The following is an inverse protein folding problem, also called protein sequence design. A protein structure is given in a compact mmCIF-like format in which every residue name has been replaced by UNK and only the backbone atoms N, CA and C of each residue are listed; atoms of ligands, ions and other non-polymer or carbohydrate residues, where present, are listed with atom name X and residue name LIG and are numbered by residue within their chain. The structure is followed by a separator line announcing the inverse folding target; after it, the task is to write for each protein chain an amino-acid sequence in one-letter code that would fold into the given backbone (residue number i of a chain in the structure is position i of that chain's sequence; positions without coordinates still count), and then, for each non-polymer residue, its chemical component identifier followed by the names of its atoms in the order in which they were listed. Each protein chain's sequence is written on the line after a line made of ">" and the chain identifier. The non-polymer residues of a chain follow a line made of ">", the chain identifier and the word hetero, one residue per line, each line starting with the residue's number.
data_IF_484902053332
#
_entry.id   IF_484902053332
#
_cell.length_a   1.000
_cell.length_b   1.000
_cell.length_c   1.000
_cell.angle_alpha   90.00
_cell.angle_beta   90.00
_cell.angle_gamma   90.00
#
_symmetry.space_group_name_H-M   'P 1'
#
loop_
_entity.id
_entity.type
_entity.pdbx_description
1 polymer ?
#
# COMPACT_ATOMS: atom_id res chain seq x y z
N UNK A 1 -20.70 -5.69 -14.95
CA UNK A 1 -20.74 -5.41 -14.11
C UNK A 1 -21.53 -3.83 -13.62
N UNK A 2 -21.96 -2.79 -13.51
CA UNK A 2 -22.17 -1.92 -13.92
C UNK A 2 -21.76 -1.24 -12.40
N UNK A 3 -20.68 -0.11 -12.43
CA UNK A 3 -19.74 0.54 -11.62
C UNK A 3 -20.58 1.64 -11.21
N UNK A 4 -22.59 1.73 -10.88
CA UNK A 4 -23.26 2.45 -11.56
C UNK A 4 -23.49 2.41 -9.44
N UNK A 5 -22.65 3.30 -8.47
CA UNK A 5 -22.47 3.55 -7.71
C UNK A 5 -21.62 4.59 -6.70
N UNK A 6 -20.52 4.93 -7.19
CA UNK A 6 -19.48 5.53 -6.75
C UNK A 6 -19.72 6.77 -7.05
N UNK A 7 -20.37 7.49 -6.30
CA UNK A 7 -20.36 8.71 -5.93
C UNK A 7 -19.12 8.97 -4.70
N UNK A 8 -18.37 8.07 -4.86
CA UNK A 8 -17.17 8.46 -3.62
C UNK A 8 -16.32 9.67 -4.10
N UNK A 9 -16.44 10.70 -3.06
CA UNK A 9 -15.78 11.71 -3.08
C UNK A 9 -13.93 11.30 -3.67
N UNK A 10 -13.82 12.22 -4.67
CA UNK A 10 -12.27 11.86 -5.06
C UNK A 10 -11.51 12.16 -3.75
N UNK A 11 -12.02 13.45 -3.11
CA UNK A 11 -10.85 13.73 -2.33
C UNK A 11 -10.58 12.76 -1.18
N UNK A 12 -11.83 12.04 -0.83
CA UNK A 12 -11.76 11.39 0.28
C UNK A 12 -10.94 9.77 0.24
N UNK A 13 -11.15 9.82 -1.22
CA UNK A 13 -10.05 8.49 -2.66
C UNK A 13 -8.51 8.40 -2.28
N UNK A 14 -8.13 9.87 -3.06
CA UNK A 14 -6.72 10.15 -2.55
C UNK A 14 -6.22 10.34 -1.06
N UNK A 15 -7.09 10.51 -0.11
CA UNK A 15 -6.72 10.70 1.34
C UNK A 15 -6.59 9.54 1.31
N UNK A 16 -7.30 8.27 1.27
CA UNK A 16 -6.94 7.21 1.94
C UNK A 16 -5.85 7.02 0.88
N UNK A 17 -6.06 6.90 -0.19
CA UNK A 17 -4.49 6.79 -1.02
C UNK A 17 -3.17 6.89 -0.55
N UNK A 18 -3.21 8.06 -0.23
CA UNK A 18 -2.14 8.60 0.37
C UNK A 18 -1.71 8.11 1.79
N UNK A 19 -2.29 7.92 2.67
CA UNK A 19 -2.55 7.32 3.65
C UNK A 19 -1.79 5.87 3.82
N UNK A 20 -2.35 4.80 2.50
CA UNK A 20 -1.86 3.91 2.11
C UNK A 20 -0.10 3.46 2.01
N UNK A 21 0.13 4.37 0.77
CA UNK A 21 1.24 4.64 0.86
C UNK A 21 2.11 5.17 1.90
N UNK A 22 1.88 5.86 2.34
CA UNK A 22 2.84 5.89 3.99
C UNK A 22 2.54 4.72 5.16
N UNK A 23 1.92 4.16 5.47
CA UNK A 23 1.99 2.52 5.59
C UNK A 23 2.80 1.86 4.86
N UNK A 24 2.91 1.62 3.78
CA UNK A 24 3.32 0.80 2.43
C UNK A 24 4.60 0.68 2.91
N UNK A 25 5.46 2.40 2.83
CA UNK A 25 6.70 2.94 3.38
C UNK A 25 7.36 2.53 4.66
N UNK A 26 6.28 2.74 5.73
CA UNK A 26 6.83 2.47 7.16
C UNK A 26 6.40 0.77 7.61
N UNK A 27 6.19 0.11 6.99
CA UNK A 27 5.93 -1.39 6.84
C UNK A 27 7.46 -2.01 6.56
N UNK A 28 7.49 -1.48 4.67
CA UNK A 28 8.66 -1.56 4.26
C UNK A 28 9.90 -1.40 4.89
N UNK A 29 10.34 0.13 5.36
CA UNK A 29 11.08 0.57 5.81
C UNK A 29 11.75 -0.23 7.21
N UNK A 30 10.50 -0.55 8.17
CA UNK A 30 11.05 -1.23 9.43
C UNK A 30 11.06 -2.77 9.16
N UNK A 31 10.86 -3.63 7.99
CA UNK A 31 11.23 -4.77 7.65
C UNK A 31 12.88 -4.83 7.09
N UNK A 32 13.01 -3.52 6.55
CA UNK A 32 14.59 -3.84 6.18
C UNK A 32 15.59 -3.44 7.16
N UNK A 33 15.12 -2.13 8.11
CA UNK A 33 15.64 -1.61 9.01
C UNK A 33 16.00 -3.39 10.19
N UNK A 34 15.23 -4.28 10.30
CA UNK A 34 15.13 -5.59 11.05
C UNK A 34 15.36 -6.72 10.31
N UNK A 35 15.64 -6.46 9.06
CA UNK A 35 16.37 -7.19 8.71
C UNK A 35 17.92 -7.27 8.55
N UNK A 36 18.34 -5.85 8.23
CA UNK A 36 19.89 -5.33 8.32
C UNK A 36 20.32 -5.77 9.66
N UNK A 37 19.13 -5.38 10.70
CA UNK A 37 20.07 -5.81 12.14
C UNK A 37 20.00 -6.74 12.45
N UNK A 38 19.13 -8.07 12.26
CA UNK A 38 19.81 -9.68 12.55
C UNK A 38 20.76 -9.87 10.90
N UNK A 39 21.22 -9.35 10.35
CA UNK A 39 22.35 -9.87 9.30
C UNK A 39 23.71 -9.48 10.21
N UNK A 40 23.69 -8.36 10.94
CA UNK A 40 24.46 -7.65 11.64
C UNK A 40 24.71 -8.72 13.11
N UNK A 41 24.46 -9.45 13.49
CA UNK A 41 24.32 -10.05 14.50
C UNK A 41 26.01 -10.61 14.50
N UNK A 42 26.20 -10.32 15.94
CA UNK A 42 27.69 -11.19 16.47
C UNK A 42 27.40 -12.24 17.11
N UNK A 43 25.94 -12.71 17.08
CA UNK A 43 25.65 -14.08 18.05
C UNK A 43 26.02 -15.15 16.67
N UNK A 44 26.53 -16.18 16.78
CA UNK A 44 26.56 -17.46 15.15
C UNK A 44 26.03 -18.56 16.28
N UNK A 45 25.79 -19.78 15.26
CA UNK A 45 25.17 -20.72 15.79
C UNK A 45 23.26 -21.19 15.09
N UNK A 46 23.11 -22.49 15.15
CA UNK A 46 21.80 -23.11 14.29
C UNK A 46 21.05 -22.13 14.84
N UNK A 47 20.66 -21.65 15.92
CA UNK A 47 19.60 -20.87 16.56
C UNK A 47 19.82 -19.48 16.30
N UNK A 48 20.96 -18.68 15.47
CA UNK A 48 21.45 -17.94 14.90
C UNK A 48 20.75 -17.50 13.38
N UNK A 49 20.98 -18.91 13.03
CA UNK A 49 20.69 -19.23 11.36
C UNK A 49 19.25 -18.97 11.46
N UNK A 50 18.27 -20.05 12.20
CA UNK A 50 17.18 -20.09 12.07
C UNK A 50 16.61 -18.84 12.71
N UNK A 51 17.07 -18.02 13.44
CA UNK A 51 16.49 -16.46 13.91
C UNK A 51 17.03 -15.85 11.90
N UNK A 52 17.92 -15.78 11.84
CA UNK A 52 17.92 -14.63 10.43
C UNK A 52 16.98 -15.29 9.05
N UNK A 53 16.52 -16.54 9.33
CA UNK A 53 16.07 -17.31 7.67
C UNK A 53 14.58 -16.84 8.22
N UNK A 54 14.05 -16.54 9.61
CA UNK A 54 12.74 -15.94 10.01
C UNK A 54 12.33 -14.97 9.88
N UNK A 55 13.78 -13.88 10.08
CA UNK A 55 13.63 -12.27 9.87
C UNK A 55 13.63 -12.44 8.48
N UNK A 56 14.69 -12.50 7.57
CA UNK A 56 14.48 -13.30 6.36
C UNK A 56 12.70 -12.89 5.58
N UNK A 57 12.39 -13.99 5.93
CA UNK A 57 11.10 -14.49 5.63
C UNK A 57 9.65 -13.41 5.65
N UNK A 58 9.90 -13.17 6.78
CA UNK A 58 8.97 -12.05 7.46
C UNK A 58 9.14 -10.95 6.39
N UNK A 59 10.67 -10.35 6.44
CA UNK A 59 11.12 -9.18 5.49
C UNK A 59 10.77 -9.85 4.16
N UNK A 60 10.90 -10.28 3.41
CA UNK A 60 9.86 -11.06 2.26
C UNK A 60 8.00 -10.62 2.16
N UNK A 61 7.82 -10.98 3.26
CA UNK A 61 6.04 -11.07 3.35
C UNK A 61 5.61 -9.80 3.71
N UNK A 62 6.54 -8.57 4.27
CA UNK A 62 6.23 -7.22 4.62
C UNK A 62 6.46 -6.17 3.36
N UNK A 63 7.48 -7.04 3.08
CA UNK A 63 7.52 -6.28 1.22
C UNK A 63 6.05 -6.85 0.26
N UNK A 64 5.76 -7.88 0.12
CA UNK A 64 5.05 -8.32 -0.34
C UNK A 64 3.38 -7.31 -0.01
N UNK A 65 3.41 -7.26 1.38
CA UNK A 65 2.26 -6.33 1.75
C UNK A 65 2.61 -4.97 1.39
N UNK A 66 3.65 -4.21 1.37
CA UNK A 66 3.87 -2.80 0.91
C UNK A 66 3.30 -3.06 -0.60
N UNK A 67 3.85 -3.68 -1.47
CA UNK A 67 3.29 -4.02 -2.56
C UNK A 67 2.04 -3.96 -2.98
N UNK A 68 1.31 -4.69 -2.29
CA UNK A 68 -0.05 -4.60 -2.48
C UNK A 68 -0.94 -3.46 -1.39
N UNK A 69 -0.52 -3.01 -0.75
CA UNK A 69 -1.13 -1.42 -0.19
C UNK A 69 -0.70 -0.42 -1.21
N UNK A 70 0.43 -0.46 -2.14
CA UNK A 70 0.82 0.47 -3.15
C UNK A 70 -0.28 0.80 -4.36
N UNK A 71 -0.17 -0.91 -4.82
CA UNK A 71 -1.25 -1.15 -5.73
C UNK A 71 -2.54 -0.86 -5.51
N UNK A 72 -3.02 -0.90 -4.46
CA UNK A 72 -4.80 -0.52 -4.13
C UNK A 72 -4.13 0.66 -3.97
N UNK A 73 -3.53 1.57 -3.83
CA UNK A 73 -3.18 3.16 -3.28
C UNK A 73 -3.60 3.23 -4.93
N UNK A 74 -2.72 2.65 -5.64
CA UNK A 74 -2.89 3.25 -7.33
C UNK A 74 -4.13 3.09 -8.06
N UNK A 75 -4.90 2.12 -7.48
CA UNK A 75 -6.07 2.00 -7.79
C UNK A 75 -7.33 2.51 -7.18
N UNK A 76 -6.98 3.37 -6.00
CA UNK A 76 -8.27 4.32 -5.70
C UNK A 76 -7.96 5.97 -6.54
N UNK A 77 -6.38 5.81 -6.96
CA UNK A 77 -6.06 7.15 -7.36
C UNK A 77 -7.32 7.29 -8.77
N UNK A 78 -7.05 5.63 -9.82
CA UNK A 78 -7.48 5.65 -10.76
C UNK A 78 -9.29 5.97 -10.97
N UNK A 79 -9.62 4.89 -9.79
CA UNK A 79 -11.28 5.53 -9.67
C UNK A 79 -11.50 7.08 -9.01
N UNK A 80 -11.01 7.89 -8.72
CA UNK A 80 -10.71 9.45 -8.04
C UNK A 80 -10.94 9.82 -9.74
N UNK A 81 -9.84 9.54 -10.33
CA UNK A 81 -9.62 10.02 -11.49
C UNK A 81 -11.61 9.86 -12.62
N UNK A 82 -11.50 8.99 -12.90
CA UNK A 82 -12.86 8.23 -12.84
C UNK A 82 -14.26 9.35 -12.50
N UNK A 83 -14.27 9.33 -11.02
CA UNK A 83 -15.20 9.74 -10.55
C UNK A 83 -15.41 11.48 -11.22
N UNK A 84 -14.29 12.03 -10.98
CA UNK A 84 -14.04 13.38 -11.27
C UNK A 84 -14.37 13.57 -12.65
N UNK A 85 -14.15 12.83 -14.06
CA UNK A 85 -14.15 12.60 -14.85
C UNK A 85 -16.53 12.40 -15.03
N UNK A 86 -16.61 11.74 -14.34
CA UNK A 86 -18.06 11.06 -14.48
C UNK A 86 -18.67 12.60 -13.92
N UNK A 87 -18.52 13.42 -12.58
CA UNK A 87 -18.75 14.62 -11.83
C UNK A 87 -19.05 15.59 -13.09
N UNK A 88 -17.58 15.41 -13.59
CA UNK A 88 -17.65 16.78 -14.83
C UNK A 88 -18.54 16.70 -15.73
N UNK A 89 -18.78 15.38 -16.17
CA UNK A 89 -19.79 15.12 -16.83
C UNK A 89 -21.30 15.54 -17.02
N UNK A 90 -21.91 14.94 -15.71
CA UNK A 90 -23.10 15.36 -14.82
C UNK A 90 -23.06 16.72 -14.87
N UNK A 91 -22.10 17.30 -14.69
CA UNK A 91 -22.22 19.15 -15.03
C UNK A 91 -22.13 19.84 -15.62
N UNK A 92 -21.79 18.86 -16.90
CA UNK A 92 -22.21 19.59 -18.28
C UNK A 92 -23.40 18.82 -18.66
N UNK A 93 -23.69 18.32 -18.89
CA UNK A 93 -25.07 17.88 -19.00
C UNK A 93 -26.19 18.48 -18.27
N UNK A 94 -25.83 19.52 -17.33
CA UNK A 94 -27.23 20.37 -16.55
C UNK A 94 -28.10 18.99 -15.47
N UNK A 95 -27.00 17.79 -14.70
CA UNK A 95 -27.28 17.04 -13.92
C UNK A 95 -26.93 17.01 -13.03
N UNK A 96 -27.58 16.96 -11.63
CA UNK A 96 -27.02 17.15 -10.42
C UNK A 96 -25.85 16.28 -10.10
#
# INVERSE_FOLDING_TARGET
>A
MSLTGIAEDPVALRGTAAQLRREADVIVSAARSTSHRAAGMAYAGPAADLFRTGITASGAVSEQLGARLMELAQWLETCAVQAEAEIAARRAAGLP
#
